data_IF_058058184318
#
_entry.id   IF_058058184318
#
_cell.length_a   1.000
_cell.length_b   1.000
_cell.length_c   1.000
_cell.angle_alpha   90.00
_cell.angle_beta   90.00
_cell.angle_gamma   90.00
#
_symmetry.space_group_name_H-M   'P 1'
#
loop_
_entity.id
_entity.type
_entity.pdbx_description
1 polymer ?
#
# COMPACT_ATOMS: atom_id res chain seq x y z
N UNK A 1 37.68 -0.50 -17.93
CA UNK A 1 36.51 0.20 -17.12
C UNK A 1 35.95 -0.43 -16.82
N UNK A 2 35.05 -1.16 -15.53
CA UNK A 2 34.48 -1.81 -15.14
C UNK A 2 33.24 -1.24 -14.71
N UNK A 3 32.27 -2.66 -15.86
CA UNK A 3 30.94 -2.53 -15.69
C UNK A 3 29.79 -2.63 -14.11
N UNK A 4 30.94 -3.74 -13.49
CA UNK A 4 30.08 -3.42 -11.94
C UNK A 4 30.26 -1.97 -11.31
N UNK A 5 31.05 -1.44 -11.47
CA UNK A 5 31.50 0.01 -10.96
C UNK A 5 29.95 1.15 -11.33
N UNK A 6 29.74 0.86 -12.40
CA UNK A 6 29.13 1.76 -13.12
C UNK A 6 27.34 1.15 -12.92
N UNK A 7 27.39 0.52 -12.05
CA UNK A 7 26.23 -0.08 -11.44
C UNK A 7 25.98 1.01 -9.72
N UNK A 8 26.68 1.32 -9.46
CA UNK A 8 26.77 2.16 -8.26
C UNK A 8 25.50 2.47 -7.38
N UNK A 9 25.84 3.58 -6.86
CA UNK A 9 24.59 4.02 -5.90
C UNK A 9 23.38 4.39 -6.28
N UNK A 10 23.30 4.76 -7.86
CA UNK A 10 21.75 4.88 -8.28
C UNK A 10 21.03 3.99 -8.77
N UNK A 11 21.80 2.82 -8.79
CA UNK A 11 21.20 1.82 -9.05
C UNK A 11 20.37 1.22 -8.14
N UNK A 12 21.42 1.06 -7.05
CA UNK A 12 20.83 0.49 -5.59
C UNK A 12 19.94 1.36 -4.92
N UNK A 13 19.59 2.33 -5.57
CA UNK A 13 18.68 3.49 -5.03
C UNK A 13 17.63 3.15 -5.84
N UNK A 14 17.09 2.90 -7.19
CA UNK A 14 16.51 2.85 -7.82
C UNK A 14 16.09 1.25 -6.89
N UNK A 15 16.45 0.59 -6.29
CA UNK A 15 15.95 -1.00 -6.29
C UNK A 15 15.32 -0.68 -5.00
N UNK A 16 15.27 0.23 -4.02
CA UNK A 16 15.26 0.81 -2.88
C UNK A 16 13.79 1.54 -2.94
N UNK A 17 13.83 2.27 -4.00
CA UNK A 17 12.93 3.19 -4.03
C UNK A 17 11.48 2.54 -4.51
N UNK A 18 10.33 3.35 -3.75
CA UNK A 18 9.32 3.38 -3.83
C UNK A 18 8.61 4.42 -5.10
N UNK A 19 8.16 4.00 -6.38
CA UNK A 19 7.45 4.93 -7.07
C UNK A 19 5.58 5.11 -6.66
N UNK A 20 5.15 6.23 -6.55
CA UNK A 20 3.88 6.83 -6.39
C UNK A 20 3.87 7.26 -7.78
N UNK A 21 2.17 6.84 -8.16
CA UNK A 21 1.75 6.82 -9.44
C UNK A 21 0.18 7.52 -8.41
N UNK A 22 -0.17 8.58 -8.70
CA UNK A 22 -1.60 9.02 -8.80
C UNK A 22 -2.83 9.17 -9.96
N UNK A 23 -2.54 7.92 -10.34
CA UNK A 23 -3.96 7.67 -11.47
C UNK A 23 -5.11 8.43 -11.55
N UNK A 24 -5.57 8.99 -10.32
CA UNK A 24 -6.42 9.20 -10.58
C UNK A 24 -6.61 10.45 -10.03
N UNK A 25 -6.95 11.73 -10.22
CA UNK A 25 -6.13 13.08 -9.27
C UNK A 25 -7.01 13.33 -8.15
N UNK A 26 -8.57 12.64 -8.14
CA UNK A 26 -9.11 12.91 -7.15
C UNK A 26 -8.21 12.63 -5.62
N UNK A 27 -7.77 11.48 -5.74
CA UNK A 27 -6.56 10.82 -4.33
C UNK A 27 -6.21 12.31 -4.10
N UNK A 28 -5.42 13.15 -4.41
CA UNK A 28 -5.27 14.47 -3.43
C UNK A 28 -6.36 15.44 -3.30
N UNK A 29 -7.70 15.40 -3.44
CA UNK A 29 -8.48 15.84 -2.82
C UNK A 29 -9.11 15.07 -1.40
N UNK A 30 -9.00 14.08 -1.82
CA UNK A 30 -9.44 13.14 -0.53
C UNK A 30 -8.24 13.27 0.21
N UNK A 31 -6.96 13.03 0.03
CA UNK A 31 -5.60 12.96 1.33
C UNK A 31 -4.58 14.16 0.36
N UNK A 32 -4.65 15.34 0.87
CA UNK A 32 -3.56 16.55 0.08
C UNK A 32 -2.85 15.75 -0.06
N UNK A 33 -1.62 15.15 0.34
CA UNK A 33 -0.29 14.66 0.69
C UNK A 33 -0.27 13.24 0.14
N UNK A 34 -1.46 12.68 -0.55
CA UNK A 34 -1.10 11.33 -0.46
C UNK A 34 -0.40 10.59 -1.28
N UNK A 35 0.17 10.92 -2.37
CA UNK A 35 1.87 10.52 -2.90
C UNK A 35 2.77 10.53 -1.59
N UNK A 36 2.74 11.32 -0.79
CA UNK A 36 3.75 11.41 0.20
C UNK A 36 3.57 10.61 0.84
N UNK A 37 2.34 10.38 1.68
CA UNK A 37 1.64 9.74 2.49
C UNK A 37 2.12 8.19 2.02
N UNK A 38 1.78 7.67 1.06
CA UNK A 38 1.77 6.12 -0.14
C UNK A 38 3.33 6.08 0.46
N UNK A 39 4.36 7.22 -0.44
CA UNK A 39 5.48 6.94 -0.52
C UNK A 39 6.08 6.22 0.85
N UNK A 40 5.67 7.48 2.65
CA UNK A 40 6.40 7.21 3.16
C UNK A 40 5.63 5.57 3.71
N UNK A 41 4.68 5.27 4.14
CA UNK A 41 4.10 4.31 4.58
C UNK A 41 5.13 3.21 3.42
N UNK A 42 5.22 3.54 2.51
CA UNK A 42 5.65 1.88 1.76
C UNK A 42 7.07 1.77 2.34
N UNK A 43 7.95 2.71 2.30
CA UNK A 43 9.44 2.66 2.97
C UNK A 43 9.38 2.29 4.43
N UNK A 44 8.88 2.46 5.02
CA UNK A 44 8.31 2.38 6.44
C UNK A 44 8.14 0.30 6.39
N UNK A 45 7.28 0.42 5.83
CA UNK A 45 7.25 -1.06 5.93
C UNK A 45 8.09 -1.98 4.98
N UNK A 46 9.09 -1.85 4.61
CA UNK A 46 10.11 -2.20 3.80
C UNK A 46 9.83 -2.50 2.16
N UNK A 47 8.79 -1.49 1.65
CA UNK A 47 8.35 -2.37 -0.14
C UNK A 47 8.90 -1.51 -1.03
N UNK A 48 9.02 -2.65 -1.89
CA UNK A 48 9.97 -1.86 -2.95
C UNK A 48 8.85 -1.83 -3.98
N UNK A 49 9.18 -1.35 -5.49
CA UNK A 49 8.23 -1.31 -6.08
C UNK A 49 7.42 -0.20 -6.50
N UNK A 50 6.09 -0.26 -6.55
CA UNK A 50 5.47 0.75 -7.43
C UNK A 50 3.63 0.59 -6.75
N UNK A 51 3.58 1.91 -5.80
CA UNK A 51 1.96 2.01 -5.24
C UNK A 51 1.38 3.17 -6.31
N UNK A 52 0.60 2.73 -7.04
CA UNK A 52 -0.72 2.95 -7.91
C UNK A 52 -1.74 3.86 -7.35
N UNK A 53 -2.38 4.69 -6.92
CA UNK A 53 -3.40 5.74 -6.40
C UNK A 53 -4.62 5.67 -7.72
N UNK A 54 -5.24 4.73 -7.68
CA UNK A 54 -6.46 4.33 -8.89
C UNK A 54 -8.34 4.47 -8.67
N UNK A 55 -8.83 4.66 -9.79
CA UNK A 55 -9.50 5.08 -9.43
C UNK A 55 -10.41 3.25 -9.21
N UNK A 56 -11.52 3.13 -8.45
CA UNK A 56 -12.31 1.92 -8.20
C UNK A 56 -12.59 0.73 -9.33
N UNK A 57 -13.10 1.66 -10.36
CA UNK A 57 -12.84 0.79 -11.78
C UNK A 57 -11.96 0.00 -12.09
N UNK A 58 -10.94 0.78 -11.89
CA UNK A 58 -9.86 0.09 -12.76
C UNK A 58 -9.44 -0.78 -11.81
N UNK A 59 -9.36 -0.93 -10.11
CA UNK A 59 -8.97 -1.89 -9.32
C UNK A 59 -10.31 -2.90 -9.57
N UNK A 60 -11.21 -2.60 -9.56
CA UNK A 60 -12.27 -3.59 -9.98
C UNK A 60 -12.52 -4.55 -11.40
N UNK A 61 -11.62 -3.55 -12.56
CA UNK A 61 -10.97 -4.82 -13.26
C UNK A 61 -10.47 -5.64 -13.01
N UNK A 62 -9.36 -5.23 -12.58
CA UNK A 62 -8.01 -5.78 -12.91
C UNK A 62 -8.38 -6.90 -11.47
N UNK A 63 -9.02 -6.76 -10.33
CA UNK A 63 -9.31 -8.04 -8.93
C UNK A 63 -10.01 -8.94 -10.37
N UNK A 64 -11.04 -8.45 -10.91
CA UNK A 64 -11.86 -9.57 -11.63
C UNK A 64 -11.22 -10.65 -12.79
N UNK A 65 -10.42 -9.56 -14.02
CA UNK A 65 -9.85 -10.58 -14.58
C UNK A 65 -9.01 -10.98 -13.84
N UNK A 66 -7.98 -11.20 -12.85
CA UNK A 66 -6.46 -11.55 -12.61
C UNK A 66 -7.33 -12.66 -11.13
N UNK A 67 -8.16 -12.78 -10.95
CA UNK A 67 -8.50 -12.85 -9.54
C UNK A 67 -10.10 -13.88 -9.54
N UNK A 68 -10.34 -13.80 -10.74
CA UNK A 68 -12.22 -14.01 -10.96
C UNK A 68 -12.92 -13.51 -9.71
N UNK A 69 -12.75 -12.09 -9.34
CA UNK A 69 -13.64 -11.77 -7.89
C UNK A 69 -14.28 -10.46 -9.31
N UNK A 70 -15.75 -10.62 -8.62
CA UNK A 70 -16.37 -9.54 -9.09
C UNK A 70 -16.78 -8.25 -8.14
N UNK A 71 -16.25 -8.23 -6.79
CA UNK A 71 -16.04 -7.11 -6.32
C UNK A 71 -15.52 -6.35 -5.77
N UNK A 72 -15.50 -4.95 -5.47
CA UNK A 72 -14.87 -3.73 -5.30
C UNK A 72 -13.32 -4.61 -4.05
N UNK A 73 -12.34 -4.24 -4.26
CA UNK A 73 -11.24 -4.56 -2.94
C UNK A 73 -10.98 -2.93 -3.00
N UNK A 74 -10.06 -3.12 -1.59
CA UNK A 74 -9.72 -1.74 -1.30
C UNK A 74 -7.78 -1.50 -1.64
N UNK A 75 -7.62 -2.68 -1.70
CA UNK A 75 -6.02 -2.84 -2.38
C UNK A 75 -5.67 -3.95 -3.00
N UNK A 76 -5.02 -4.14 -3.97
CA UNK A 76 -4.82 -4.99 -5.15
C UNK A 76 -3.26 -5.59 -4.91
N UNK A 77 -2.80 -6.39 -4.65
CA UNK A 77 -1.13 -6.54 -4.71
C UNK A 77 -0.40 -7.20 -6.03
N UNK A 78 0.14 -7.43 -6.78
CA UNK A 78 1.08 -8.11 -7.78
C UNK A 78 2.44 -8.25 -7.17
N UNK A 79 3.31 -9.36 -7.51
CA UNK A 79 4.79 -9.59 -7.16
C UNK A 79 5.12 -9.74 -8.43
N UNK A 80 4.59 -10.03 -9.53
CA UNK A 80 5.45 -10.06 -10.82
C UNK A 80 4.15 -9.21 -12.07
N UNK A 81 4.68 -9.14 -13.09
CA UNK A 81 6.25 -8.91 -13.34
C UNK A 81 7.16 -8.33 -11.97
N UNK A 82 6.74 -7.12 -11.64
CA UNK A 82 7.57 -6.47 -10.64
C UNK A 82 6.33 -5.96 -9.67
N UNK A 83 6.83 -6.07 -8.10
CA UNK A 83 6.04 -5.21 -6.14
C UNK A 83 5.06 -4.11 -6.90
N UNK A 84 4.06 -4.58 -7.29
CA UNK A 84 2.87 -3.19 -7.31
C UNK A 84 1.95 -3.75 -5.91
N UNK A 85 1.52 -2.36 -5.88
CA UNK A 85 -0.18 -2.09 -5.34
C UNK A 85 -0.78 -1.13 -5.78
N UNK A 86 -2.08 -1.53 -5.92
CA UNK A 86 -3.47 -0.34 -6.60
C UNK A 86 -4.46 -0.43 -5.42
N UNK A 87 -4.69 0.88 -5.01
CA UNK A 87 -5.61 1.23 -4.06
C UNK A 87 -6.94 1.90 -4.51
N UNK A 88 -8.08 1.57 -4.32
CA UNK A 88 -9.12 2.13 -4.59
C UNK A 88 -9.72 3.51 -3.90
N UNK A 89 -9.66 4.70 -4.50
CA UNK A 89 -10.45 5.82 -4.28
C UNK A 89 -11.46 5.87 -3.28
N UNK A 90 -12.67 5.15 -4.04
CA UNK A 90 -14.02 5.39 -3.59
C UNK A 90 -13.98 4.09 -2.55
N UNK A 91 -13.42 3.03 -3.02
CA UNK A 91 -13.32 1.91 -1.36
C UNK A 91 -12.59 2.71 -0.33
N UNK A 92 -11.80 3.23 -0.38
CA UNK A 92 -10.48 4.01 0.88
C UNK A 92 -11.68 4.70 1.57
N UNK A 93 -12.44 5.88 0.95
CA UNK A 93 -12.79 7.06 1.10
C UNK A 93 -13.86 6.58 1.95
N UNK A 94 -14.52 5.41 1.28
CA UNK A 94 -16.07 4.81 2.36
C UNK A 94 -15.62 4.17 3.89
N UNK A 95 -14.75 3.39 3.54
CA UNK A 95 -14.24 2.69 4.63
C UNK A 95 -13.28 3.47 5.58
N UNK A 96 -12.92 4.49 5.56
CA UNK A 96 -12.56 5.70 6.50
C UNK A 96 -13.60 6.27 6.92
N UNK A 97 -14.35 6.46 6.14
CA UNK A 97 -15.54 7.44 6.80
C UNK A 97 -16.34 6.26 7.83
N UNK A 98 -16.94 4.96 7.22
CA UNK A 98 -17.52 3.87 8.04
C UNK A 98 -16.63 3.55 9.56
N UNK A 99 -15.51 3.66 9.31
CA UNK A 99 -14.77 3.44 11.10
C UNK A 99 -13.89 4.30 11.47
N UNK A 100 -14.69 5.67 10.92
CA UNK A 100 -14.42 6.97 11.66
C UNK A 100 -12.79 7.30 11.61
N UNK A 101 -12.23 7.10 10.44
CA UNK A 101 -10.77 7.08 10.81
C UNK A 101 -10.22 8.51 9.73
N UNK A 102 -9.22 8.87 9.52
CA UNK A 102 -8.78 10.12 8.62
C UNK A 102 -8.35 9.50 7.45
N UNK A 103 -9.28 9.85 6.22
CA UNK A 103 -8.82 9.44 5.30
C UNK A 103 -6.89 8.68 4.64
N UNK A 104 -6.18 9.73 5.45
CA UNK A 104 -4.66 9.65 5.39
C UNK A 104 -4.31 8.76 6.30
N UNK A 105 -5.02 8.53 7.67
CA UNK A 105 -4.32 7.58 8.19
C UNK A 105 -4.99 6.21 7.61
N UNK A 106 -5.68 5.72 7.17
CA UNK A 106 -6.41 4.94 6.56
C UNK A 106 -5.84 4.47 5.39
N UNK A 107 -5.19 5.81 3.96
CA UNK A 107 -4.33 5.20 2.92
C UNK A 107 -2.80 4.64 3.66
N UNK A 108 -2.35 5.17 4.67
CA UNK A 108 -1.00 4.48 5.23
C UNK A 108 -1.09 3.42 5.71
N UNK A 109 -2.49 2.88 6.33
CA UNK A 109 -2.43 1.81 7.10
C UNK A 109 -2.71 0.68 5.97
N UNK A 110 -3.17 0.58 4.66
CA UNK A 110 -3.56 -0.03 3.42
C UNK A 110 -2.50 -0.25 2.67
N UNK A 111 -1.36 1.00 2.71
CA UNK A 111 -0.45 0.35 1.84
C UNK A 111 0.63 -0.54 3.00
N UNK A 112 0.56 -0.15 4.36
CA UNK A 112 1.94 -0.85 5.31
C UNK A 112 0.99 -2.21 5.04
N UNK A 113 -0.29 -2.47 4.79
CA UNK A 113 -0.90 -3.77 4.76
C UNK A 113 -0.39 -4.46 3.51
N UNK A 114 -0.60 -3.56 1.97
CA UNK A 114 -0.34 -4.35 1.25
C UNK A 114 1.13 -4.72 0.81
N UNK A 115 2.11 -3.54 2.00
CA UNK A 115 3.90 -3.94 1.36
C UNK A 115 3.73 -5.43 2.35
N UNK A 116 3.34 -5.78 3.46
CA UNK A 116 3.56 -6.76 4.10
C UNK A 116 2.87 -8.04 3.49
N UNK A 117 2.07 -7.88 2.76
CA UNK A 117 1.13 -9.11 1.81
C UNK A 117 2.63 -9.34 1.08
N UNK A 118 3.37 -8.36 0.39
CA UNK A 118 4.11 -8.04 -0.95
C UNK A 118 5.43 -9.34 -0.36
N UNK A 119 5.66 -8.52 0.87
CA UNK A 119 6.70 -9.58 1.88
C UNK A 119 6.75 -10.74 2.38
N UNK A 120 5.46 -11.42 2.11
CA UNK A 120 5.12 -12.77 2.49
C UNK A 120 3.81 -13.01 3.53
N UNK A 121 3.91 -11.79 4.45
CA UNK A 121 2.84 -12.24 5.63
C UNK A 121 1.04 -12.10 5.11
N UNK A 122 0.99 -13.04 5.65
CA UNK A 122 -0.70 -14.07 5.00
C UNK A 122 -1.51 -13.80 6.55
N UNK A 123 -3.08 -13.95 6.72
CA UNK A 123 -3.73 -13.85 7.07
C UNK A 123 -5.00 -15.01 7.29
N UNK A 124 -4.33 -16.14 6.47
CA UNK A 124 -5.27 -17.66 6.29
C UNK A 124 -5.37 -18.13 8.17
N UNK A 125 -4.73 -17.73 8.65
CA UNK A 125 -4.74 -18.45 9.96
C UNK A 125 -4.75 -17.48 11.46
N UNK A 126 -5.37 -17.86 12.62
CA UNK A 126 -5.06 -16.82 13.34
C UNK A 126 -3.94 -16.48 14.15
N UNK A 127 -2.95 -17.56 14.02
CA UNK A 127 -1.10 -16.91 14.18
C UNK A 127 -0.63 -15.69 13.26
N UNK A 128 -0.51 -16.15 12.19
CA UNK A 128 -0.51 -15.19 11.26
C UNK A 128 -1.20 -13.98 10.66
N UNK A 129 -2.51 -13.64 11.11
CA UNK A 129 -2.86 -12.81 10.93
C UNK A 129 -2.76 -11.80 12.36
N UNK A 130 -2.50 -12.61 13.85
CA UNK A 130 -1.93 -11.87 14.51
C UNK A 130 -0.74 -10.81 14.43
N UNK A 131 0.09 -11.99 13.85
CA UNK A 131 1.47 -11.13 13.26
C UNK A 131 1.59 -10.21 12.43
N UNK A 132 0.71 -10.40 11.71
CA UNK A 132 0.80 -9.42 10.61
C UNK A 132 -0.31 -8.28 11.58
N UNK A 133 -1.13 -7.88 12.11
CA UNK A 133 -1.24 -6.91 13.11
C UNK A 133 -0.65 -6.55 13.42
N UNK A 134 0.28 -7.07 14.15
CA UNK A 134 1.42 -6.87 15.01
C UNK A 134 2.22 -5.66 14.60
N UNK A 135 2.67 -6.51 13.37
CA UNK A 135 3.60 -5.92 12.39
C UNK A 135 3.30 -4.16 11.85
N UNK A 136 1.67 -4.57 11.51
CA UNK A 136 0.90 -3.39 11.12
C UNK A 136 0.84 -2.44 12.08
N UNK A 137 1.40 -2.45 13.15
CA UNK A 137 0.54 -1.45 14.72
C UNK A 137 2.20 -0.52 14.97
N UNK A 138 3.04 -1.61 14.69
CA UNK A 138 4.33 -1.09 15.06
C UNK A 138 5.24 -0.29 13.97
N UNK A 139 4.62 -0.81 12.52
CA UNK A 139 4.77 0.39 11.90
C UNK A 139 4.45 1.35 10.95
N UNK A 140 3.10 1.49 11.83
CA UNK A 140 2.44 2.59 11.89
C UNK A 140 2.57 3.61 13.39
N UNK A 141 3.05 3.15 14.14
CA UNK A 141 3.49 3.93 15.43
C UNK A 141 4.17 4.79 14.44
N UNK A 142 5.30 4.18 14.34
CA UNK A 142 6.80 4.96 13.82
C UNK A 142 6.32 6.18 12.59
N UNK A 143 4.91 6.11 11.85
CA UNK A 143 4.81 7.07 10.98
C UNK A 143 3.67 7.94 11.78
N UNK A 144 3.35 7.55 13.04
CA UNK A 144 2.43 8.78 13.87
C UNK A 144 1.18 8.15 13.47
N UNK A 145 0.60 7.32 13.31
CA UNK A 145 -0.84 6.67 12.59
C UNK A 145 -1.21 6.16 13.99
N UNK A 146 -2.54 6.17 14.79
CA UNK A 146 -3.10 5.56 15.24
C UNK A 146 -3.16 3.95 14.79
N UNK A 147 -2.80 3.33 15.70
CA UNK A 147 -2.81 1.27 15.83
C UNK A 147 -4.60 1.41 15.25
N UNK A 148 -5.18 0.94 14.02
CA UNK A 148 -6.01 0.42 13.36
C UNK A 148 -7.06 -0.83 14.08
N UNK A 149 -5.99 -1.69 14.85
CA UNK A 149 -6.53 -2.37 15.42
C UNK A 149 -6.99 -2.73 17.11
N UNK A 150 -6.69 -1.26 17.79
CA UNK A 150 -6.86 -1.16 18.66
C UNK A 150 -8.03 0.01 19.23
N UNK A 151 -9.13 -0.83 19.58
CA UNK A 151 -10.09 -0.31 20.34
C UNK A 151 -10.05 1.33 20.98
N UNK A 152 -10.71 2.27 20.91
CA UNK A 152 -10.50 3.05 21.96
C UNK A 152 -11.41 3.33 23.20
#
# INVERSE_FOLDING_TARGET
MDPGASRSPAQAGIRDEVSVIVAEPAWRRLVRRADTIAARAARAAGAQGTVVLAADRVVHRLNARHRGRNKPTNVLTYTAPAPEMLLALGVVRREAAETGRRPAHHLAHLVVHGALHLAGHDHHCAGEARRMELAEARILHRLRVPNPWKRA
#
